data_IF_181795844852
#
_entry.id   IF_181795844852
#
_cell.length_a   1.000
_cell.length_b   1.000
_cell.length_c   1.000
_cell.angle_alpha   90.00
_cell.angle_beta   90.00
_cell.angle_gamma   90.00
#
_symmetry.space_group_name_H-M   'P 1'
#
loop_
_entity.id
_entity.type
_entity.pdbx_description
1 polymer ?
#
# COMPACT_ATOMS: atom_id res chain seq x y z
N UNK A 1 -18.19 -5.28 -4.75
CA UNK A 1 -18.31 -5.13 -6.23
C UNK A 1 -19.58 -6.31 -6.60
N UNK A 2 -18.58 -7.83 -6.21
CA UNK A 2 -19.40 -8.64 -6.48
C UNK A 2 -20.96 -9.12 -6.42
N UNK A 3 -20.52 -8.94 -4.59
CA UNK A 3 -22.04 -8.89 -3.60
C UNK A 3 -23.50 -8.18 -4.62
N UNK A 4 -22.16 -6.34 -5.14
CA UNK A 4 -23.48 -5.93 -5.35
C UNK A 4 -24.51 -5.14 -4.61
N UNK A 5 -23.99 -5.34 -3.41
CA UNK A 5 -24.99 -4.36 -2.35
C UNK A 5 -24.20 -4.85 -1.34
N UNK A 6 -23.85 -3.40 -0.16
CA UNK A 6 -23.18 -3.07 1.32
C UNK A 6 -23.41 -4.14 2.27
N UNK A 7 -24.89 -4.74 2.27
CA UNK A 7 -25.55 -5.07 3.63
C UNK A 7 -24.87 -6.03 3.63
N UNK A 8 -24.20 -7.00 3.23
CA UNK A 8 -23.65 -8.28 3.00
C UNK A 8 -22.62 -8.49 4.28
N UNK A 9 -22.63 -9.13 5.32
CA UNK A 9 -21.30 -8.77 6.43
C UNK A 9 -20.18 -9.57 5.32
N UNK A 10 -18.76 -9.42 5.68
CA UNK A 10 -17.79 -9.93 5.62
C UNK A 10 -17.63 -11.18 5.68
N UNK A 11 -16.92 -12.04 4.92
CA UNK A 11 -16.17 -13.52 5.82
C UNK A 11 -15.69 -12.93 6.88
N UNK A 12 -15.80 -14.20 8.52
CA UNK A 12 -15.05 -13.69 9.30
C UNK A 12 -13.77 -13.54 9.04
N UNK A 13 -13.15 -14.25 8.65
CA UNK A 13 -11.38 -13.87 8.31
C UNK A 13 -10.43 -12.40 7.96
N UNK A 14 -11.79 -12.30 6.95
CA UNK A 14 -11.53 -10.61 6.04
C UNK A 14 -11.83 -9.76 7.41
N UNK A 15 -12.95 -9.92 8.04
CA UNK A 15 -13.21 -8.98 9.34
C UNK A 15 -12.45 -9.25 10.65
N UNK A 16 -12.03 -9.71 10.72
CA UNK A 16 -10.66 -10.03 11.55
C UNK A 16 -9.30 -9.22 11.14
N UNK A 17 -9.11 -9.82 9.93
CA UNK A 17 -8.31 -9.07 9.39
C UNK A 17 -7.63 -7.36 9.30
N UNK A 18 -9.24 -6.78 9.07
CA UNK A 18 -9.23 -5.25 8.59
C UNK A 18 -9.85 -4.76 10.22
N UNK A 19 -9.82 -5.38 11.05
CA UNK A 19 -9.84 -5.02 13.06
C UNK A 19 -8.62 -5.13 13.09
N UNK A 20 -7.24 -5.62 12.57
CA UNK A 20 -6.05 -5.69 12.49
C UNK A 20 -5.04 -4.87 12.04
N UNK A 21 -5.96 -4.00 10.98
CA UNK A 21 -5.01 -3.01 10.15
C UNK A 21 -4.15 -2.13 10.79
N UNK A 22 -4.47 -1.51 12.13
CA UNK A 22 -4.00 -0.36 13.30
C UNK A 22 -2.56 -1.16 13.79
N UNK A 23 -3.06 -2.14 14.22
CA UNK A 23 -1.79 -2.74 14.60
C UNK A 23 -0.86 -3.42 13.40
N UNK A 24 -0.84 -3.64 12.08
CA UNK A 24 -0.49 -3.80 11.08
C UNK A 24 0.57 -2.56 10.76
N UNK A 25 -0.61 -1.63 10.44
CA UNK A 25 0.63 -0.05 10.83
C UNK A 25 1.54 0.58 11.41
N UNK A 26 1.50 -0.27 12.96
CA UNK A 26 1.91 0.38 13.84
C UNK A 26 3.41 -0.64 13.80
N UNK A 27 3.27 -1.72 13.24
CA UNK A 27 4.47 -2.33 13.33
C UNK A 27 5.11 -2.35 12.20
N UNK A 28 4.80 -2.07 10.87
CA UNK A 28 5.10 -1.77 9.49
C UNK A 28 6.24 -0.24 10.46
N UNK A 29 5.29 0.68 10.75
CA UNK A 29 5.92 2.19 11.57
C UNK A 29 7.55 1.60 12.10
N UNK A 30 6.99 0.51 13.43
CA UNK A 30 8.44 0.59 13.84
C UNK A 30 9.26 -0.44 13.23
N UNK A 31 9.23 -1.22 12.50
CA UNK A 31 10.32 -1.92 11.29
C UNK A 31 10.66 -1.09 10.37
N UNK A 32 10.29 0.29 9.84
CA UNK A 32 10.44 1.16 8.68
C UNK A 32 11.91 2.11 10.33
N UNK A 33 11.58 2.46 11.11
CA UNK A 33 11.96 3.32 11.87
C UNK A 33 13.58 2.39 12.76
N UNK A 34 13.63 1.00 12.60
CA UNK A 34 14.38 0.47 12.59
C UNK A 34 15.60 0.55 11.34
N UNK A 35 15.05 -0.10 10.31
CA UNK A 35 15.36 0.15 9.09
C UNK A 35 16.22 1.22 8.95
N UNK A 36 15.33 2.31 9.58
CA UNK A 36 16.03 4.03 9.11
C UNK A 36 17.36 4.19 10.10
N UNK A 37 17.49 3.39 11.59
CA UNK A 37 18.72 3.57 12.34
C UNK A 37 19.63 2.71 11.10
N UNK A 38 19.49 1.48 11.17
CA UNK A 38 20.35 0.92 10.49
C UNK A 38 20.89 1.57 9.17
N UNK A 39 20.39 1.66 8.75
CA UNK A 39 20.96 2.80 7.69
C UNK A 39 21.48 3.88 7.81
N UNK A 40 21.59 4.95 8.81
CA UNK A 40 21.86 6.11 9.09
C UNK A 40 23.18 5.26 10.37
N UNK A 41 22.91 4.04 10.92
CA UNK A 41 24.13 3.59 11.41
C UNK A 41 25.58 2.74 10.56
N UNK A 42 25.17 2.58 8.97
CA UNK A 42 26.19 2.07 8.35
C UNK A 42 27.57 2.64 8.41
N UNK A 43 27.39 3.87 8.14
CA UNK A 43 28.92 4.52 7.42
C UNK A 43 29.85 4.55 8.94
N UNK A 44 29.30 4.27 9.97
CA UNK A 44 29.89 4.56 11.30
C UNK A 44 30.15 2.98 11.51
N UNK A 45 30.10 1.74 10.78
CA UNK A 45 30.44 0.31 11.06
C UNK A 45 31.75 0.08 10.87
N UNK A 46 32.68 -0.56 11.02
CA UNK A 46 34.25 -0.79 11.05
C UNK A 46 34.36 -1.37 9.68
N UNK A 47 33.51 -2.47 8.87
CA UNK A 47 33.25 -2.78 7.75
C UNK A 47 33.36 -2.42 6.78
N UNK A 48 32.48 -0.90 6.67
CA UNK A 48 32.20 -0.02 5.65
C UNK A 48 33.77 1.09 5.64
N UNK A 49 34.24 1.39 6.70
CA UNK A 49 35.31 1.94 6.94
C UNK A 49 37.00 1.40 6.33
N UNK A 50 36.50 0.16 6.52
CA UNK A 50 37.76 -0.77 5.62
C UNK A 50 37.54 -0.98 4.39
N UNK A 51 36.21 -1.31 4.04
CA UNK A 51 35.76 -0.89 2.15
C UNK A 51 36.30 0.41 1.14
N UNK A 52 35.68 1.64 2.16
CA UNK A 52 36.00 2.67 1.66
C UNK A 52 37.80 3.22 1.53
N UNK A 53 38.29 2.67 2.81
CA UNK A 53 39.99 2.65 2.37
C UNK A 53 41.10 1.61 1.56
N UNK A 54 40.04 0.38 1.09
CA UNK A 54 40.18 -0.77 0.23
C UNK A 54 40.09 -0.14 -0.91
N UNK A 55 39.01 0.24 -1.23
CA UNK A 55 38.29 0.95 -2.64
C UNK A 55 39.21 2.47 -3.18
N UNK A 56 40.14 3.10 -1.77
CA UNK A 56 40.96 4.08 -2.23
C UNK A 56 41.68 3.71 -2.52
N UNK A 57 42.53 2.55 -2.16
CA UNK A 57 43.88 2.05 -2.69
C UNK A 57 43.92 1.86 -3.64
N UNK A 58 42.87 0.50 -3.96
CA UNK A 58 42.59 -0.34 -5.20
C UNK A 58 42.44 0.97 -6.53
N UNK A 59 42.14 1.98 -6.48
CA UNK A 59 41.70 3.40 -7.06
C UNK A 59 43.21 3.76 -7.90
N UNK A 60 44.34 4.45 -6.28
CA UNK A 60 45.26 4.80 -6.20
C UNK A 60 46.19 3.72 -6.95
N UNK A 61 46.29 2.52 -6.93
CA UNK A 61 46.90 1.64 -7.64
C UNK A 61 46.29 1.43 -9.43
N UNK A 62 44.87 1.76 -9.65
CA UNK A 62 44.44 1.59 -11.20
C UNK A 62 44.96 2.73 -11.65
N UNK A 63 45.43 3.91 -10.98
CA UNK A 63 45.73 5.30 -11.58
C UNK A 63 44.33 6.01 -12.35
N UNK A 64 43.53 6.21 -11.66
CA UNK A 64 42.03 6.84 -12.11
C UNK A 64 42.04 7.64 -11.06
N UNK A 65 41.63 8.95 -12.21
CA UNK A 65 41.70 9.91 -11.14
C UNK A 65 39.70 10.42 -11.16
N UNK A 66 39.08 9.98 -12.23
CA UNK A 66 37.62 10.13 -11.88
C UNK A 66 36.41 9.33 -11.05
N UNK A 67 36.24 10.23 -9.93
CA UNK A 67 34.91 8.83 -8.90
C UNK A 67 33.83 9.17 -9.64
N UNK A 68 33.56 10.50 -9.98
CA UNK A 68 32.11 10.67 -9.73
C UNK A 68 31.15 9.81 -11.37
N UNK A 69 30.48 8.98 -10.57
CA UNK A 69 29.08 8.35 -11.42
C UNK A 69 28.26 8.96 -11.04
N UNK A 70 27.65 9.73 -11.81
CA UNK A 70 26.47 10.24 -11.88
C UNK A 70 25.35 9.50 -11.96
N UNK A 71 24.93 8.47 -12.51
CA UNK A 71 23.82 7.83 -12.37
C UNK A 71 24.53 7.28 -11.19
N UNK A 72 25.11 6.74 -10.35
CA UNK A 72 24.85 5.94 -8.49
C UNK A 72 24.55 7.14 -7.75
N UNK A 73 24.77 8.20 -7.97
CA UNK A 73 24.82 9.86 -7.39
C UNK A 73 23.38 9.93 -7.21
N UNK A 74 22.29 9.97 -8.22
CA UNK A 74 21.10 10.53 -8.68
C UNK A 74 19.84 8.94 -8.05
N UNK A 75 20.94 8.21 -8.54
CA UNK A 75 20.34 7.15 -7.79
C UNK A 75 20.34 7.27 -6.18
N UNK A 76 21.21 7.34 -5.41
CA UNK A 76 21.69 7.12 -3.95
C UNK A 76 20.54 8.72 -3.52
N UNK A 77 20.79 9.99 -3.73
CA UNK A 77 20.22 11.17 -3.65
C UNK A 77 18.49 11.03 -3.61
N UNK A 78 17.78 9.82 -5.13
CA UNK A 78 16.46 9.57 -5.22
C UNK A 78 15.88 8.87 -4.00
N UNK A 79 16.55 7.48 -3.73
CA UNK A 79 15.81 6.60 -3.39
C UNK A 79 16.35 7.09 -1.66
N UNK A 80 17.29 7.63 -1.28
CA UNK A 80 17.33 8.22 0.36
C UNK A 80 16.38 9.52 0.50
N UNK A 81 16.05 10.41 -0.35
CA UNK A 81 14.74 11.36 -0.06
C UNK A 81 13.61 10.63 -0.26
N UNK A 82 12.90 9.57 -1.04
CA UNK A 82 11.97 8.88 -0.93
C UNK A 82 11.68 8.29 0.24
N UNK A 83 12.64 7.52 0.96
CA UNK A 83 12.98 6.89 2.02
C UNK A 83 12.48 7.92 3.20
N UNK A 84 13.09 8.78 3.28
CA UNK A 84 13.08 10.08 4.22
C UNK A 84 11.12 10.74 4.19
N UNK A 85 10.63 10.62 3.13
CA UNK A 85 9.60 11.48 3.03
C UNK A 85 8.42 9.97 3.19
N UNK A 86 8.58 8.80 3.12
CA UNK A 86 8.23 7.89 3.53
C UNK A 86 7.83 7.66 4.79
N UNK A 87 9.06 7.68 5.48
CA UNK A 87 9.00 7.65 7.05
C UNK A 87 8.30 8.57 7.35
N UNK A 88 8.44 10.03 6.93
CA UNK A 88 7.97 11.10 7.45
C UNK A 88 6.75 10.96 7.55
N UNK A 89 6.03 10.43 6.32
CA UNK A 89 4.32 10.23 6.21
C UNK A 89 3.88 8.40 7.08
N UNK A 90 4.56 7.90 7.19
CA UNK A 90 4.45 6.70 8.37
C UNK A 90 4.58 7.78 9.55
N UNK A 91 5.21 8.14 10.43
CA UNK A 91 5.19 8.50 11.26
C UNK A 91 3.75 9.87 11.44
N UNK A 92 3.44 10.47 11.15
CA UNK A 92 2.22 10.91 10.71
C UNK A 92 0.83 9.92 10.77
N UNK A 93 0.85 8.81 10.26
CA UNK A 93 0.14 7.93 10.61
C UNK A 93 0.12 7.23 11.76
N UNK A 94 1.58 6.68 12.75
CA UNK A 94 1.73 6.36 13.84
C UNK A 94 0.69 7.13 14.84
N UNK A 95 1.53 8.63 14.68
CA UNK A 95 0.75 9.60 16.15
C UNK A 95 -0.45 9.86 15.72
N UNK A 96 -1.11 9.45 14.51
CA UNK A 96 -2.71 9.77 14.21
C UNK A 96 -3.17 8.54 14.79
N UNK A 97 -2.61 7.60 15.00
CA UNK A 97 -2.93 6.43 15.78
C UNK A 97 -3.00 6.06 16.99
N UNK A 98 -2.89 6.98 17.96
CA UNK A 98 -2.60 7.34 19.25
C UNK A 98 -4.20 7.53 19.40
N UNK A 99 -4.43 7.13 21.13
CA UNK A 99 -6.05 7.54 20.91
C UNK A 99 -6.40 9.15 21.44
N UNK A 100 -5.23 9.80 22.34
CA UNK A 100 -5.15 11.13 22.79
C UNK A 100 -5.50 12.03 21.32
N UNK A 101 -5.13 11.67 19.70
CA UNK A 101 -4.76 12.12 18.74
C UNK A 101 -6.37 11.96 17.75
N UNK A 102 -6.24 10.12 18.02
CA UNK A 102 -7.58 10.27 17.31
C UNK A 102 -8.90 10.62 17.38
N UNK A 103 -9.20 10.59 18.66
CA UNK A 103 -10.14 11.08 19.35
C UNK A 103 -10.47 12.39 19.28
N UNK A 104 -9.44 13.32 19.11
CA UNK A 104 -9.51 14.52 18.28
C UNK A 104 -10.23 15.20 17.27
N UNK A 105 -9.74 14.07 15.96
CA UNK A 105 -9.88 14.47 14.97
C UNK A 105 -11.59 14.10 15.04
N UNK A 106 -11.95 14.76 13.75
CA UNK A 106 -13.40 14.46 13.38
C UNK A 106 -13.10 13.36 12.36
N UNK A 107 -14.27 12.69 12.25
CA UNK A 107 -13.89 11.03 10.88
C UNK A 107 -13.49 11.52 9.27
N UNK A 108 -13.59 12.63 8.93
CA UNK A 108 -12.96 13.27 7.29
C UNK A 108 -11.78 13.53 7.82
N UNK A 109 -11.03 14.34 8.94
CA UNK A 109 -9.44 14.02 8.70
C UNK A 109 -8.77 12.70 9.13
N UNK A 110 -9.51 12.35 9.98
CA UNK A 110 -9.21 10.84 10.52
C UNK A 110 -8.91 10.21 9.40
N UNK A 111 -9.68 9.84 8.05
CA UNK A 111 -9.97 9.24 7.28
C UNK A 111 -9.21 9.63 6.11
N UNK A 112 -8.47 10.93 6.14
CA UNK A 112 -7.90 11.23 4.93
C UNK A 112 -6.19 11.06 5.24
N UNK A 113 -5.55 11.55 6.94
CA UNK A 113 -4.55 10.74 7.55
C UNK A 113 -4.67 9.34 6.86
N UNK A 114 -5.14 8.07 7.77
CA UNK A 114 -5.31 6.56 7.39
C UNK A 114 -5.58 5.95 6.22
N UNK A 115 -6.03 6.82 5.30
CA UNK A 115 -6.41 6.72 3.96
C UNK A 115 -5.75 7.04 2.84
N UNK A 116 -5.41 8.38 2.55
CA UNK A 116 -5.10 9.02 1.37
C UNK A 116 -3.84 8.85 1.89
N UNK A 117 -2.70 9.60 3.15
CA UNK A 117 -1.72 9.50 3.59
C UNK A 117 -1.12 8.42 3.58
N UNK A 118 -1.59 7.49 4.15
CA UNK A 118 -1.69 5.86 4.57
C UNK A 118 -1.15 5.15 2.78
N UNK A 119 -1.86 5.70 1.57
CA UNK A 119 -1.60 5.20 0.60
C UNK A 119 -0.62 6.31 0.12
N UNK A 120 -0.03 7.20 0.07
CA UNK A 120 0.82 8.11 -0.30
C UNK A 120 2.30 7.42 0.51
N UNK A 121 2.23 7.13 1.59
CA UNK A 121 3.24 6.31 2.16
C UNK A 121 3.74 4.89 1.59
N UNK A 122 2.53 4.07 1.34
CA UNK A 122 2.58 2.53 0.84
C UNK A 122 3.45 3.43 -0.78
N UNK A 123 3.24 4.05 -1.85
CA UNK A 123 3.55 4.72 -2.96
C UNK A 123 4.97 4.98 -2.62
N UNK A 124 5.54 6.02 -1.58
CA UNK A 124 6.78 6.24 -1.86
C UNK A 124 7.39 5.28 -1.04
N UNK A 125 7.08 4.48 -0.44
CA UNK A 125 7.58 2.99 0.10
C UNK A 125 8.30 2.63 -1.03
N UNK A 126 6.99 2.22 -2.49
CA UNK A 126 7.47 1.74 -2.95
C UNK A 126 8.16 2.27 -3.88
N UNK A 127 8.11 3.44 -4.32
CA UNK A 127 8.93 4.16 -4.73
C UNK A 127 10.81 3.93 -4.67
N UNK A 128 10.59 4.25 -3.09
CA UNK A 128 12.00 4.31 -2.60
C UNK A 128 12.72 2.80 -3.06
N UNK A 129 12.33 1.56 -3.04
CA UNK A 129 12.89 0.47 -3.03
C UNK A 129 12.84 0.28 -4.49
N UNK A 130 12.19 0.54 -5.53
CA UNK A 130 12.01 0.20 -7.03
C UNK A 130 13.41 1.27 -7.27
N UNK A 131 13.48 2.41 -7.04
CA UNK A 131 14.40 3.50 -6.81
C UNK A 131 16.21 3.41 -6.62
N UNK A 132 15.86 2.12 -5.65
CA UNK A 132 16.94 1.61 -4.93
C UNK A 132 17.81 0.31 -5.65
N UNK A 133 16.32 -0.32 -6.35
CA UNK A 133 16.82 -1.24 -7.22
C UNK A 133 17.48 -0.67 -8.81
N UNK A 134 17.07 0.09 -9.34
CA UNK A 134 17.34 0.81 -10.25
C UNK A 134 17.85 -0.32 -12.00
N UNK A 135 18.74 -0.03 -12.01
CA UNK A 135 19.19 -1.28 -12.89
C UNK A 135 19.43 -2.23 -12.36
N UNK A 136 19.68 -2.98 -11.15
CA UNK A 136 20.31 -4.01 -10.92
C UNK A 136 19.01 -5.05 -10.79
N UNK A 137 17.81 -4.74 -10.72
CA UNK A 137 17.16 -5.99 -11.14
C UNK A 137 17.23 -6.66 -12.00
N UNK A 138 17.94 -6.00 -13.55
CA UNK A 138 18.02 -6.77 -14.83
C UNK A 138 19.41 -6.69 -14.81
N UNK A 139 20.22 -6.97 -13.83
CA UNK A 139 21.72 -7.62 -13.52
C UNK A 139 21.81 -9.06 -13.45
N UNK A 140 21.51 -10.24 -14.21
CA UNK A 140 22.23 -11.39 -13.90
C UNK A 140 23.54 -11.78 -12.60
N UNK A 141 23.78 -10.87 -12.23
CA UNK A 141 24.91 -10.79 -11.43
C UNK A 141 24.29 -10.71 -9.63
N UNK A 142 23.22 -10.42 -9.99
CA UNK A 142 22.41 -10.54 -8.48
C UNK A 142 21.60 -11.23 -8.37
N UNK A 143 21.42 -12.63 -8.82
CA UNK A 143 20.22 -13.85 -9.38
C UNK A 143 21.53 -14.81 -9.00
N UNK A 144 21.38 -14.51 -7.46
CA UNK A 144 22.39 -16.11 -6.83
C UNK A 144 21.61 -16.89 -6.77
N UNK A 145 22.08 -18.43 -7.46
CA UNK A 145 21.42 -19.49 -7.17
C UNK A 145 20.03 -19.13 -8.21
N UNK A 146 19.73 -18.83 -9.01
CA UNK A 146 18.37 -18.37 -10.10
C UNK A 146 16.97 -17.72 -8.95
N UNK A 147 17.82 -17.21 -8.28
CA UNK A 147 16.72 -16.65 -6.91
C UNK A 147 16.74 -15.27 -7.28
N UNK A 148 15.79 -14.20 -7.20
CA UNK A 148 15.77 -12.97 -7.60
C UNK A 148 15.78 -12.23 -6.60
N UNK A 149 17.13 -11.16 -6.61
CA UNK A 149 16.82 -10.38 -5.53
C UNK A 149 15.97 -9.60 -4.22
N UNK A 150 16.19 -9.93 -3.03
CA UNK A 150 15.18 -9.92 -2.33
C UNK A 150 14.20 -8.48 -2.34
N UNK A 151 14.86 -7.46 -2.78
CA UNK A 151 13.77 -6.14 -3.07
C UNK A 151 12.87 -6.29 -4.73
N UNK A 152 13.20 -7.31 -5.28
CA UNK A 152 12.44 -7.66 -6.23
C UNK A 152 10.76 -8.46 -5.30
N UNK A 153 11.38 -9.54 -4.42
CA UNK A 153 10.23 -10.09 -3.75
C UNK A 153 9.70 -9.24 -2.79
N UNK A 154 9.96 -8.25 -2.23
CA UNK A 154 8.92 -7.26 -1.32
C UNK A 154 8.12 -6.60 -2.30
N UNK A 155 8.95 -5.92 -3.36
CA UNK A 155 7.68 -5.18 -4.48
C UNK A 155 6.48 -5.83 -4.85
N UNK A 156 6.44 -7.41 -4.96
CA UNK A 156 5.33 -8.07 -5.37
C UNK A 156 4.00 -7.16 -4.95
N UNK A 157 3.89 -7.32 -3.54
CA UNK A 157 2.61 -7.25 -2.93
C UNK A 157 2.67 -5.32 -2.73
N UNK A 158 3.42 -4.70 -2.68
CA UNK A 158 2.83 -3.44 -2.91
C UNK A 158 2.33 -2.79 -4.63
N UNK A 159 3.41 -3.49 -5.27
CA UNK A 159 2.88 -3.38 -6.66
C UNK A 159 1.71 -3.85 -6.81
N UNK A 160 0.67 -4.70 -7.00
CA UNK A 160 -0.08 -5.11 -6.69
C UNK A 160 -1.32 -4.81 -6.22
N UNK A 161 -1.18 -4.34 -5.49
CA UNK A 161 -1.85 -3.16 -4.07
C UNK A 161 -2.13 -1.80 -5.26
N UNK A 162 -1.12 -1.26 -5.11
CA UNK A 162 -1.21 0.32 -6.30
C UNK A 162 -2.10 -0.21 -7.24
N UNK A 163 -1.50 -1.06 -8.24
CA UNK A 163 -2.03 -1.53 -9.67
C UNK A 163 -3.81 -1.75 -9.43
N UNK A 164 -4.10 -2.19 -8.24
CA UNK A 164 -5.36 -2.41 -8.17
C UNK A 164 -6.71 -1.36 -7.70
N UNK A 165 -5.47 -0.57 -6.99
CA UNK A 165 -6.04 0.50 -6.20
C UNK A 165 -6.12 1.50 -7.45
N UNK A 166 -5.54 1.52 -8.29
CA UNK A 166 -5.86 2.51 -9.77
C UNK A 166 -6.24 1.95 -10.05
N UNK A 167 -7.23 0.72 -10.36
CA UNK A 167 -8.47 -0.26 -11.12
C UNK A 167 -9.50 0.89 -10.72
N UNK A 168 -9.36 0.94 -9.14
CA UNK A 168 -10.86 1.00 -8.32
C UNK A 168 -10.61 2.63 -8.30
N UNK A 169 -10.25 3.18 -9.17
CA UNK A 169 -9.81 4.80 -9.19
C UNK A 169 -10.26 4.84 -10.55
N UNK A 170 -10.48 4.27 -11.54
CA UNK A 170 -11.12 4.42 -13.04
C UNK A 170 -12.82 4.76 -12.81
N UNK A 171 -13.11 5.86 -13.98
CA UNK A 171 -14.63 6.38 -13.60
C UNK A 171 -15.61 4.93 -13.42
N UNK A 172 -15.57 3.89 -14.66
CA UNK A 172 -16.48 2.75 -14.23
C UNK A 172 -16.19 2.34 -12.72
N UNK A 173 -15.39 2.11 -12.29
CA UNK A 173 -15.24 1.03 -11.26
C UNK A 173 -15.61 1.90 -10.00
N UNK A 174 -15.17 3.45 -9.78
CA UNK A 174 -15.20 4.44 -9.04
C UNK A 174 -16.76 4.53 -9.23
N UNK A 175 -17.28 5.24 -9.74
CA UNK A 175 -18.77 5.22 -10.15
C UNK A 175 -19.92 4.14 -10.02
N UNK A 176 -19.55 3.09 -9.62
CA UNK A 176 -20.07 2.04 -9.69
C UNK A 176 -20.05 1.49 -8.12
N UNK A 177 -18.92 1.77 -7.57
CA UNK A 177 -18.64 1.16 -6.26
C UNK A 177 -19.11 2.18 -5.43
N UNK A 178 -19.50 3.80 -5.82
CA UNK A 178 -20.11 4.88 -5.13
C UNK A 178 -21.59 4.63 -4.63
N UNK A 179 -22.64 3.96 -6.11
CA UNK A 179 -23.49 3.67 -5.94
C UNK A 179 -23.42 2.59 -4.81
N UNK A 180 -22.62 1.63 -4.88
CA UNK A 180 -23.12 0.69 -3.86
C UNK A 180 -23.21 1.35 -2.23
N UNK A 181 -22.27 1.98 -2.07
CA UNK A 181 -21.88 2.79 -0.77
C UNK A 181 -22.91 3.71 -0.47
N UNK A 182 -23.71 4.42 -1.50
CA UNK A 182 -24.63 4.95 -1.15
C UNK A 182 -26.40 3.80 -1.01
N UNK A 183 -26.07 2.69 -0.83
CA UNK A 183 -26.84 1.99 -0.66
C UNK A 183 -27.87 0.86 -2.08
N UNK A 184 -27.09 1.17 -3.29
CA UNK A 184 -27.36 0.51 -4.27
C UNK A 184 -27.18 -0.97 -4.44
N UNK A 185 -28.33 -1.56 -4.71
CA UNK A 185 -28.21 -3.49 -4.61
C UNK A 185 -28.59 -3.72 -5.83
N UNK A 186 -27.96 -4.55 -6.49
CA UNK A 186 -28.40 -5.40 -7.94
C UNK A 186 -29.68 -6.02 -7.68
N UNK A 187 -30.18 -6.52 -6.93
CA UNK A 187 -31.25 -7.17 -6.90
C UNK A 187 -32.54 -6.77 -6.42
N UNK A 188 -32.51 -5.68 -6.03
CA UNK A 188 -33.36 -4.95 -5.32
C UNK A 188 -34.71 -3.97 -6.25
N UNK A 189 -35.18 -5.08 -6.98
CA UNK A 189 -36.04 -4.39 -7.86
C UNK A 189 -37.32 -5.04 -7.19
N UNK A 190 -37.77 -4.38 -6.23
CA UNK A 190 -38.98 -4.62 -5.14
C UNK A 190 -40.52 -4.96 -6.35
N UNK A 191 -40.51 -6.55 -6.55
CA UNK A 191 -41.44 -6.85 -7.22
C UNK A 191 -42.79 -6.73 -5.99
N UNK A 192 -43.27 -6.01 -6.81
CA UNK A 192 -44.34 -5.55 -6.03
C UNK A 192 -45.95 -6.34 -6.15
N UNK A 193 -45.90 -7.80 -6.11
CA UNK A 193 -46.85 -8.22 -5.84
C UNK A 193 -48.17 -7.86 -5.48
N UNK A 194 -48.60 -6.93 -6.78
CA UNK A 194 -50.00 -6.20 -6.64
C UNK A 194 -50.88 -7.67 -6.10
N UNK A 195 -51.69 -7.03 -5.16
CA UNK A 195 -53.17 -8.68 -4.44
C UNK A 195 -53.40 -8.26 -5.63
N UNK A 196 -53.43 -9.92 -5.39
CA UNK A 196 -54.69 -10.61 -6.95
C UNK A 196 -56.26 -10.55 -6.11
N UNK A 197 -56.92 -9.61 -6.53
CA UNK A 197 -58.47 -9.32 -6.85
C UNK A 197 -58.91 -10.91 -6.38
N UNK A 198 -59.01 -11.69 -5.14
CA UNK A 198 -59.73 -12.98 -5.45
C UNK A 198 -61.27 -12.29 -5.47
N UNK A 199 -62.32 -12.94 -6.24
CA UNK A 199 -63.82 -13.39 -5.95
C UNK A 199 -64.94 -12.44 -6.89
N UNK A 200 -64.39 -12.82 -8.29
CA UNK A 200 -65.86 -12.81 -8.78
C UNK A 200 -66.57 -13.68 -9.73
N UNK A 201 -66.90 -14.83 -8.81
CA UNK A 201 -67.82 -15.65 -9.31
C UNK A 201 -68.40 -16.51 -8.02
N UNK A 202 -69.60 -16.24 -8.02
CA UNK A 202 -70.79 -16.66 -7.53
C UNK A 202 -71.81 -16.90 -8.11
N UNK A 203 -72.08 -17.70 -8.83
CA UNK A 203 -72.89 -18.12 -9.88
C UNK A 203 -74.04 -19.37 -9.28
N UNK A 204 -74.73 -20.01 -8.69
CA UNK A 204 -75.91 -20.96 -8.70
C UNK A 204 -76.76 -20.57 -7.93
N UNK A 205 -78.14 -20.14 -8.98
CA UNK A 205 -79.22 -20.36 -8.26
C UNK A 205 -79.65 -21.83 -8.47
N UNK A 206 -80.17 -22.79 -7.66
CA UNK A 206 -80.45 -23.09 -7.95
C UNK A 206 -81.33 -23.73 -6.34
N UNK A 207 -83.04 -24.22 -6.74
CA UNK A 207 -83.68 -24.95 -5.71
C UNK A 207 -84.62 -23.90 -4.89
#
# INVERSE_FOLDING_TARGET
MHRGTKYRRFPDWLDHWLQHRKQIGLLSFFCATLHALYSFCLPLGRVNRYEVVNLAIKQVLANKSHLWIEEEVWRMEIYLSLGVLALGTLSLLAVTSLPSIANSLNWREFSFVQSTLGFVALVLSTLHTLTYGWTRAFEDSHYKFYLPPTFTLTLLVPCVVILAKGLFLLPCFRRKLSRIRRGWEKDGGVKFTLPMDHTLAQKTSHV
#
